data_IF_429552235185
#
_entry.id   IF_429552235185
#
_cell.length_a   1.000
_cell.length_b   1.000
_cell.length_c   1.000
_cell.angle_alpha   90.00
_cell.angle_beta   90.00
_cell.angle_gamma   90.00
#
_symmetry.space_group_name_H-M   'P 1'
#
loop_
_entity.id
_entity.type
_entity.pdbx_description
1 polymer ?
#
# COMPACT_ATOMS: atom_id res chain seq x y z
N UNK A 1 16.60 -8.35 -1.76
CA UNK A 1 16.22 -9.63 -1.16
C UNK A 1 14.88 -8.99 -0.80
N UNK A 2 13.77 -9.55 -0.96
CA UNK A 2 12.18 -8.91 -0.38
C UNK A 2 12.49 -9.32 1.16
N UNK A 3 11.67 -8.36 1.63
CA UNK A 3 11.46 -8.41 2.98
C UNK A 3 9.90 -9.35 2.69
N UNK A 4 10.14 -10.08 3.82
CA UNK A 4 8.90 -11.21 3.78
C UNK A 4 8.29 -11.59 5.35
N UNK A 5 7.43 -11.27 5.88
CA UNK A 5 7.07 -11.35 7.00
C UNK A 5 5.29 -12.32 7.15
N UNK A 6 5.90 -13.00 7.69
CA UNK A 6 4.89 -14.36 7.71
C UNK A 6 4.54 -14.31 9.33
N UNK A 7 3.26 -14.29 9.77
CA UNK A 7 2.80 -14.81 10.99
C UNK A 7 1.89 -15.75 11.26
N UNK A 8 1.28 -16.20 12.26
CA UNK A 8 -0.12 -17.25 11.91
C UNK A 8 -0.95 -16.81 11.61
N UNK A 9 -1.41 -16.15 10.77
CA UNK A 9 -2.74 -15.68 10.13
C UNK A 9 -2.26 -14.59 9.48
N UNK A 10 -1.41 -14.21 8.87
CA UNK A 10 -0.91 -12.83 8.11
C UNK A 10 0.56 -13.42 7.08
N UNK A 11 0.59 -12.74 6.13
CA UNK A 11 1.80 -12.83 5.26
C UNK A 11 1.61 -11.25 4.58
N UNK A 12 2.79 -10.58 5.22
CA UNK A 12 2.92 -9.35 4.67
C UNK A 12 4.20 -9.50 3.69
N UNK A 13 4.25 -8.59 2.64
CA UNK A 13 4.90 -8.17 1.80
C UNK A 13 5.19 -7.07 1.23
N UNK A 14 5.89 -6.21 0.58
CA UNK A 14 5.85 -5.09 -0.03
C UNK A 14 4.95 -5.39 -1.03
N UNK A 15 4.09 -3.85 -0.96
CA UNK A 15 2.97 -3.60 -1.97
C UNK A 15 3.82 -3.76 -3.56
N UNK A 16 3.19 -4.17 -4.81
CA UNK A 16 3.55 -4.31 -6.12
C UNK A 16 1.95 -3.75 -6.93
N UNK A 17 2.15 -3.47 -8.13
CA UNK A 17 1.40 -2.84 -9.12
C UNK A 17 0.20 -3.56 -9.10
N UNK A 18 0.32 -4.71 -9.14
CA UNK A 18 -0.48 -5.60 -9.42
C UNK A 18 -1.66 -5.79 -7.87
N UNK A 19 -1.36 -5.67 -7.43
CA UNK A 19 -2.16 -5.27 -6.09
C UNK A 19 -3.12 -3.61 -5.68
N UNK A 20 -3.10 -3.02 -7.10
CA UNK A 20 -4.02 -1.96 -7.13
C UNK A 20 -5.35 -2.11 -7.01
N UNK A 21 -6.08 -3.12 -7.69
CA UNK A 21 -7.65 -3.46 -7.46
C UNK A 21 -7.57 -3.82 -5.90
N UNK A 22 -7.34 -3.96 -5.12
CA UNK A 22 -7.28 -4.72 -3.99
C UNK A 22 -7.27 -2.86 -2.99
N UNK A 23 -5.76 -2.66 -3.50
CA UNK A 23 -5.71 -1.54 -3.01
C UNK A 23 -6.97 -0.30 -3.25
N UNK A 24 -7.18 -0.37 -4.00
CA UNK A 24 -8.34 0.77 -4.47
C UNK A 24 -9.60 0.42 -4.10
N UNK A 25 -10.18 -0.86 -4.03
CA UNK A 25 -11.22 -1.14 -3.14
C UNK A 25 -11.18 -1.55 -1.54
N UNK A 26 -9.89 -1.24 -1.15
CA UNK A 26 -9.96 -1.39 0.36
C UNK A 26 -10.12 0.43 0.97
N UNK A 27 -8.94 1.33 0.23
CA UNK A 27 -9.62 2.63 0.14
C UNK A 27 -11.27 2.82 0.06
N UNK A 28 -11.79 2.63 -1.17
CA UNK A 28 -13.34 2.97 -1.50
C UNK A 28 -14.23 2.51 -0.63
N UNK A 29 -14.06 1.30 -0.12
CA UNK A 29 -15.14 0.37 0.39
C UNK A 29 -15.08 0.64 2.14
N UNK A 30 -14.07 0.91 2.72
CA UNK A 30 -13.84 0.80 4.12
C UNK A 30 -13.85 2.56 4.41
N UNK A 31 -14.78 3.34 5.05
CA UNK A 31 -15.81 4.22 6.24
C UNK A 31 -14.34 4.39 6.32
N UNK A 32 -13.94 3.84 7.55
CA UNK A 32 -13.19 3.73 8.55
C UNK A 32 -11.59 4.09 8.30
N UNK A 33 -10.83 3.80 7.37
CA UNK A 33 -9.76 3.54 6.37
C UNK A 33 -10.09 5.05 5.69
N UNK A 34 -10.94 5.46 5.25
CA UNK A 34 -11.25 6.53 4.27
C UNK A 34 -11.04 7.58 5.30
N UNK A 35 -11.65 8.08 6.38
CA UNK A 35 -11.39 8.66 7.57
C UNK A 35 -9.95 9.00 7.95
N UNK A 36 -9.57 7.54 8.24
CA UNK A 36 -8.20 7.29 8.75
C UNK A 36 -6.95 7.89 7.79
N UNK A 37 -6.73 7.29 6.90
CA UNK A 37 -5.78 7.72 5.99
C UNK A 37 -5.60 9.37 5.14
N UNK A 38 -6.62 9.83 4.64
CA UNK A 38 -5.96 11.19 3.95
C UNK A 38 -7.57 11.85 3.94
N UNK A 39 -7.18 12.92 4.51
CA UNK A 39 -8.15 14.42 3.99
C UNK A 39 -8.77 14.74 3.11
N UNK A 40 -7.86 14.14 1.87
CA UNK A 40 -8.56 14.38 0.65
C UNK A 40 -7.88 13.45 -0.45
N UNK A 41 -8.87 12.65 -0.45
CA UNK A 41 -9.54 11.98 -1.31
C UNK A 41 -8.97 11.22 -3.02
N UNK A 42 -8.10 9.62 -2.56
CA UNK A 42 -8.19 9.10 -3.58
C UNK A 42 -9.31 8.14 -4.42
N UNK A 43 -10.47 9.10 -4.74
CA UNK A 43 -11.66 8.55 -5.35
C UNK A 43 -11.56 7.78 -6.35
N UNK A 44 -10.65 8.11 -7.40
CA UNK A 44 -10.29 7.50 -8.82
C UNK A 44 -9.48 6.50 -8.92
N UNK A 45 -9.32 5.56 -9.62
CA UNK A 45 -8.32 4.59 -9.87
C UNK A 45 -7.04 4.90 -10.10
N UNK A 46 -6.84 6.05 -10.54
CA UNK A 46 -5.84 6.79 -11.46
C UNK A 46 -5.00 7.23 -9.84
N UNK A 47 -5.73 8.10 -9.63
CA UNK A 47 -4.61 8.50 -7.96
C UNK A 47 -4.72 7.67 -6.90
N UNK A 48 -5.62 6.38 -7.23
CA UNK A 48 -4.76 5.40 -6.27
C UNK A 48 -3.66 4.91 -6.86
N UNK A 49 -3.74 4.66 -8.21
CA UNK A 49 -2.37 4.11 -8.88
C UNK A 49 -1.18 5.39 -8.64
N UNK A 50 -1.35 6.63 -8.68
CA UNK A 50 -0.64 7.21 -8.67
C UNK A 50 -0.11 7.53 -7.07
N UNK A 51 -1.08 7.01 -6.07
CA UNK A 51 -0.50 7.05 -4.82
C UNK A 51 0.49 5.46 -4.72
N UNK A 52 -0.25 4.70 -5.04
CA UNK A 52 0.52 3.27 -4.76
C UNK A 52 1.88 3.01 -5.69
N UNK A 53 2.18 3.70 -6.57
CA UNK A 53 3.40 4.19 -7.31
C UNK A 53 4.55 4.90 -6.30
N UNK A 54 3.63 5.67 -5.69
CA UNK A 54 4.26 6.81 -4.71
C UNK A 54 5.05 5.82 -3.87
N UNK A 55 4.31 5.16 -3.05
CA UNK A 55 4.74 3.98 -2.16
C UNK A 55 5.98 3.23 -1.99
N UNK A 56 5.51 2.44 -3.46
CA UNK A 56 6.24 1.47 -4.21
C UNK A 56 7.89 2.22 -3.83
N UNK A 57 8.18 3.73 -4.65
CA UNK A 57 9.49 4.12 -4.83
C UNK A 57 9.56 4.15 -3.54
N UNK A 58 8.65 4.75 -2.73
CA UNK A 58 9.50 5.03 -1.49
C UNK A 58 9.83 4.06 -0.27
N UNK A 59 9.64 2.79 -0.34
CA UNK A 59 10.10 1.80 -0.08
C UNK A 59 11.22 1.15 -0.97
N UNK A 60 11.32 1.20 -2.24
CA UNK A 60 12.39 0.57 -3.31
C UNK A 60 14.08 1.99 -2.93
N UNK A 61 13.34 3.23 -2.14
CA UNK A 61 14.41 4.04 -2.21
C UNK A 61 14.94 3.93 -0.15
N UNK A 62 14.22 3.80 0.15
CA UNK A 62 14.51 3.19 1.96
C UNK A 62 14.80 2.51 2.88
N UNK A 63 13.97 1.04 1.96
CA UNK A 63 13.99 -0.04 2.42
C UNK A 63 13.80 -0.47 3.87
N UNK A 64 12.59 -0.17 4.45
CA UNK A 64 12.39 0.04 5.48
C UNK A 64 12.70 -1.24 6.56
N UNK A 65 13.70 -1.69 7.49
CA UNK A 65 13.82 -2.99 7.96
C UNK A 65 14.99 -3.58 7.25
N UNK A 66 15.69 -3.36 6.54
CA UNK A 66 16.68 -3.89 5.81
C UNK A 66 17.72 -3.10 6.28
N UNK A 67 18.45 -3.36 7.53
CA UNK A 67 19.76 -2.56 8.24
C UNK A 67 20.45 -3.54 8.04
N UNK A 68 21.71 -2.65 7.45
CA UNK A 68 23.11 -3.35 8.14
C UNK A 68 23.30 -4.68 9.30
#
# INVERSE_FOLDING_TARGET
MMLQIETGRLYLRPLTINDLPNYHSLITNDDNIMQALLPEFAVSIEEAEYRLNHHIQQWEKYQFGIGE
#
